data_IF_402920230875
#
_entry.id   IF_402920230875
#
_cell.length_a   1.000
_cell.length_b   1.000
_cell.length_c   1.000
_cell.angle_alpha   90.00
_cell.angle_beta   90.00
_cell.angle_gamma   90.00
#
_symmetry.space_group_name_H-M   'P 1'
#
loop_
_entity.id
_entity.type
_entity.pdbx_description
1 polymer ?
#
# COMPACT_ATOMS: atom_id res chain seq x y z
N UNK A 1 -11.81 35.65 8.33
CA UNK A 1 -10.37 35.65 7.62
C UNK A 1 -10.05 34.51 8.17
N UNK A 2 -9.42 33.54 7.12
CA UNK A 2 -9.21 32.23 6.99
C UNK A 2 -7.76 32.86 8.17
N UNK A 3 -7.74 32.03 9.78
CA UNK A 3 -6.51 31.78 10.54
C UNK A 3 -5.22 30.92 9.95
N UNK A 4 -4.28 31.73 9.44
CA UNK A 4 -3.03 30.89 9.60
C UNK A 4 -2.74 29.45 9.81
N UNK A 5 -2.76 28.47 9.30
CA UNK A 5 -2.67 27.07 10.28
C UNK A 5 -1.46 27.22 10.29
N UNK A 6 -1.01 27.11 11.97
CA UNK A 6 0.17 26.99 12.09
C UNK A 6 0.88 25.97 12.25
N UNK A 7 0.82 24.75 11.29
CA UNK A 7 1.00 23.55 10.49
C UNK A 7 1.01 23.40 9.61
N UNK A 8 1.81 22.61 8.51
CA UNK A 8 1.19 22.38 7.39
C UNK A 8 0.74 21.23 7.34
N UNK A 9 -0.61 20.90 6.72
CA UNK A 9 -1.72 20.02 7.35
C UNK A 9 -1.29 18.50 6.52
N UNK A 10 -0.07 18.45 5.22
CA UNK A 10 0.28 17.36 4.63
C UNK A 10 1.38 16.38 5.29
N UNK A 11 2.15 17.50 5.89
CA UNK A 11 3.57 17.23 6.67
C UNK A 11 2.72 16.27 7.96
N UNK A 12 1.97 16.85 8.86
CA UNK A 12 1.74 16.61 9.89
C UNK A 12 0.30 15.12 9.52
N UNK A 13 -0.76 14.91 8.30
CA UNK A 13 -0.88 13.85 7.74
C UNK A 13 0.12 12.78 7.78
N UNK A 14 1.49 12.84 7.03
CA UNK A 14 1.96 11.86 7.10
C UNK A 14 2.48 11.33 8.78
N UNK A 15 2.86 11.99 9.17
CA UNK A 15 2.96 11.99 10.71
C UNK A 15 1.98 11.03 11.49
N UNK A 16 0.53 11.23 11.11
CA UNK A 16 -0.27 10.52 11.87
C UNK A 16 -0.60 8.74 11.07
N UNK A 17 -0.05 9.28 9.81
CA UNK A 17 -0.47 7.91 8.61
C UNK A 17 0.45 6.85 8.94
N UNK A 18 2.20 7.52 9.38
CA UNK A 18 2.87 6.91 10.16
C UNK A 18 2.56 6.22 11.46
N UNK A 19 2.25 6.42 12.03
CA UNK A 19 1.66 6.25 12.91
C UNK A 19 0.87 5.09 12.98
N UNK A 20 -0.03 5.47 12.02
CA UNK A 20 -1.30 4.43 12.21
C UNK A 20 -0.82 2.83 11.42
N UNK A 21 0.28 3.12 10.62
CA UNK A 21 0.91 1.94 9.69
C UNK A 21 1.63 1.37 10.45
N UNK A 22 2.60 1.54 11.82
CA UNK A 22 2.82 1.19 12.70
C UNK A 22 1.93 0.43 13.30
N UNK A 23 1.38 0.65 13.79
CA UNK A 23 0.48 0.48 15.41
C UNK A 23 -0.92 -0.25 15.05
N UNK A 24 -1.81 0.37 14.08
CA UNK A 24 -2.77 0.35 12.84
C UNK A 24 -3.78 1.10 13.97
N UNK A 25 -5.40 1.01 13.20
CA UNK A 25 -6.48 2.29 13.62
C UNK A 25 -6.83 1.54 15.37
N UNK A 26 -7.21 0.74 15.82
CA UNK A 26 -7.04 0.35 16.99
C UNK A 26 -6.57 0.49 17.80
N UNK A 27 -5.35 0.42 17.76
CA UNK A 27 -4.15 0.81 18.76
C UNK A 27 -3.45 2.01 18.67
N UNK A 28 -4.12 3.01 18.12
CA UNK A 28 -3.53 4.03 17.76
C UNK A 28 -4.73 5.40 18.79
N UNK A 29 -4.66 5.65 19.95
CA UNK A 29 -5.45 6.77 20.67
C UNK A 29 -5.60 8.42 19.72
N UNK A 30 -6.40 8.87 20.18
CA UNK A 30 -6.24 10.31 19.26
C UNK A 30 -5.54 11.26 20.69
N UNK A 31 -4.96 10.58 21.85
CA UNK A 31 -4.12 11.26 22.21
C UNK A 31 -2.28 10.80 21.65
N UNK A 32 -2.49 9.68 21.16
CA UNK A 32 -1.08 9.40 20.15
C UNK A 32 -0.89 10.07 19.02
N UNK A 33 -1.93 10.74 18.42
CA UNK A 33 -2.39 10.89 17.20
C UNK A 33 -1.91 12.44 17.35
N UNK A 34 -2.39 13.03 18.91
CA UNK A 34 -1.72 14.29 19.13
C UNK A 34 -0.32 14.74 19.32
N UNK A 35 0.08 13.65 20.08
CA UNK A 35 1.36 14.20 20.79
C UNK A 35 2.39 13.58 19.12
N UNK A 36 2.19 12.81 18.25
CA UNK A 36 2.64 12.77 16.88
C UNK A 36 2.82 13.55 15.95
N UNK A 37 1.86 14.18 15.88
CA UNK A 37 1.85 15.13 14.91
C UNK A 37 1.99 16.54 15.41
N UNK A 38 2.23 16.69 16.64
CA UNK A 38 2.86 17.69 17.62
C UNK A 38 1.53 18.51 17.48
N UNK A 39 0.52 18.88 17.16
CA UNK A 39 -0.61 20.05 17.24
C UNK A 39 -1.57 19.83 18.54
N UNK A 40 -2.21 20.89 18.80
CA UNK A 40 -3.16 20.89 20.06
C UNK A 40 -3.98 20.03 19.21
N UNK A 41 -5.07 19.48 20.26
CA UNK A 41 -6.34 18.73 19.53
C UNK A 41 -7.81 19.71 19.19
N UNK A 42 -7.83 20.75 19.45
CA UNK A 42 -8.87 21.67 18.62
C UNK A 42 -8.54 21.56 17.14
N UNK A 43 -7.58 21.93 17.30
CA UNK A 43 -6.64 22.15 15.20
C UNK A 43 -6.56 20.85 14.69
N UNK A 44 -6.81 20.00 15.18
CA UNK A 44 -6.82 18.06 14.62
C UNK A 44 -8.32 18.15 14.47
N UNK A 45 -9.13 18.30 15.21
CA UNK A 45 -10.64 18.30 14.73
C UNK A 45 -11.14 19.00 13.69
N UNK A 46 -10.64 20.68 13.65
CA UNK A 46 -10.86 21.30 12.79
C UNK A 46 -10.25 21.03 11.22
N UNK A 47 -9.11 20.57 11.53
CA UNK A 47 -8.53 19.98 9.99
C UNK A 47 -8.70 18.66 9.70
N UNK A 48 -8.60 17.77 10.40
CA UNK A 48 -8.99 16.33 9.69
C UNK A 48 -10.29 15.70 10.68
N UNK A 49 -10.83 16.47 11.26
CA UNK A 49 -12.29 15.19 11.72
C UNK A 49 -11.97 15.01 12.57
N UNK A 50 -12.63 14.16 12.69
CA UNK A 50 -12.20 12.61 14.08
C UNK A 50 -11.14 11.84 13.35
N UNK A 51 -11.01 10.61 14.33
CA UNK A 51 -10.10 9.49 13.93
C UNK A 51 -10.34 8.88 12.85
N UNK A 52 -11.70 8.64 12.40
CA UNK A 52 -12.41 7.27 11.27
C UNK A 52 -11.43 8.12 10.01
N UNK A 53 -12.09 9.31 10.03
CA UNK A 53 -11.51 10.67 8.92
C UNK A 53 -10.58 10.39 8.68
N UNK A 54 -9.52 11.18 9.80
CA UNK A 54 -7.91 11.03 9.56
C UNK A 54 -7.49 9.61 9.10
N UNK A 55 -7.94 8.16 9.39
CA UNK A 55 -7.54 7.19 9.02
C UNK A 55 -7.66 7.00 7.65
N UNK A 56 -9.00 7.14 6.87
CA UNK A 56 -9.07 6.97 5.62
C UNK A 56 -8.15 8.01 5.03
N UNK A 57 -8.29 9.01 5.10
CA UNK A 57 -7.17 10.13 4.77
C UNK A 57 -5.57 9.58 4.47
N UNK A 58 -5.13 9.01 5.79
CA UNK A 58 -4.09 8.27 5.91
C UNK A 58 -3.79 6.80 4.98
N UNK A 59 -4.94 6.34 5.38
CA UNK A 59 -4.79 5.29 3.84
C UNK A 59 -4.76 5.71 2.48
N UNK A 60 -5.33 6.43 2.02
CA UNK A 60 -5.29 7.50 0.92
C UNK A 60 -3.85 7.72 0.47
N UNK A 61 -3.28 8.09 1.31
CA UNK A 61 -2.04 9.07 1.55
C UNK A 61 -1.19 8.28 1.19
N UNK A 62 -1.32 7.19 1.77
CA UNK A 62 -0.50 5.63 2.08
C UNK A 62 -0.10 5.06 0.17
N UNK A 63 -1.97 4.83 0.11
CA UNK A 63 -2.22 4.16 -1.32
C UNK A 63 -1.19 4.88 -2.32
N UNK A 64 -1.22 6.49 -2.53
CA UNK A 64 -1.04 7.54 -3.60
C UNK A 64 0.84 7.58 -3.77
N UNK A 65 0.94 7.81 -2.50
CA UNK A 65 2.84 7.23 -2.37
C UNK A 65 3.52 5.77 -2.64
N UNK A 66 2.95 5.17 -2.85
CA UNK A 66 2.97 3.81 -3.06
C UNK A 66 3.10 3.48 -4.22
N UNK A 67 2.21 4.02 -4.91
CA UNK A 67 1.70 3.97 -6.16
C UNK A 67 2.36 4.73 -7.19
N UNK A 68 2.90 5.59 -6.41
CA UNK A 68 4.59 6.58 -7.50
C UNK A 68 5.33 6.14 -7.53
N UNK A 69 5.46 5.31 -6.53
CA UNK A 69 6.50 4.47 -6.27
C UNK A 69 6.61 3.29 -7.27
N UNK A 70 5.98 3.16 -7.32
CA UNK A 70 5.69 1.45 -8.03
C UNK A 70 5.58 2.29 -9.69
N UNK A 71 5.20 2.99 -10.23
CA UNK A 71 5.21 3.65 -11.56
C UNK A 71 6.78 4.35 -11.54
N UNK A 72 7.32 4.85 -10.75
CA UNK A 72 8.61 5.26 -10.96
C UNK A 72 9.72 3.83 -11.42
N UNK A 73 9.13 3.13 -10.68
CA UNK A 73 9.81 1.68 -10.26
C UNK A 73 10.01 0.95 -11.73
N UNK A 74 8.57 1.21 -12.46
CA UNK A 74 8.22 0.83 -13.68
C UNK A 74 8.50 1.12 -15.00
N UNK A 75 8.45 2.86 -15.12
CA UNK A 75 9.16 3.67 -16.32
C UNK A 75 10.30 3.36 -16.43
N UNK A 76 11.36 2.72 -15.59
CA UNK A 76 12.81 2.49 -15.70
C UNK A 76 13.01 1.32 -16.50
N UNK A 77 11.92 0.41 -16.91
CA UNK A 77 12.27 -0.78 -17.93
C UNK A 77 11.69 -0.87 -19.20
N UNK A 78 12.35 -1.26 -19.70
CA UNK A 78 12.10 -1.78 -21.42
C UNK A 78 10.99 -2.89 -21.50
N UNK A 79 11.07 -3.58 -20.70
CA UNK A 79 9.80 -5.10 -20.84
C UNK A 79 9.07 -4.62 -19.57
N UNK A 80 7.83 -4.77 -20.19
CA UNK A 80 6.85 -5.01 -19.31
C UNK A 80 6.42 -6.08 -18.22
N UNK A 81 7.28 -6.98 -18.38
CA UNK A 81 7.46 -8.03 -17.41
C UNK A 81 8.28 -7.55 -16.55
N UNK A 82 9.59 -6.75 -17.09
CA UNK A 82 11.02 -6.61 -16.28
C UNK A 82 9.75 -4.96 -15.42
N UNK A 83 9.18 -4.46 -15.63
CA UNK A 83 8.46 -3.68 -14.81
C UNK A 83 7.83 -4.14 -13.97
N UNK A 84 6.93 -5.23 -13.77
CA UNK A 84 5.95 -6.20 -12.81
C UNK A 84 7.61 -6.74 -11.87
N UNK A 85 8.55 -7.11 -12.29
CA UNK A 85 9.19 -7.55 -11.57
C UNK A 85 10.06 -6.65 -10.46
N UNK A 86 10.15 -5.28 -11.12
CA UNK A 86 10.64 -4.23 -10.23
C UNK A 86 10.05 -3.87 -9.39
N UNK A 87 8.41 -3.79 -9.62
CA UNK A 87 7.49 -3.44 -8.78
C UNK A 87 7.67 -4.22 -7.56
N UNK A 88 7.22 -5.87 -7.90
CA UNK A 88 7.41 -6.62 -6.44
C UNK A 88 8.67 -6.38 -5.72
N UNK A 89 9.91 -6.28 -6.47
CA UNK A 89 10.84 -6.04 -5.80
C UNK A 89 11.00 -4.86 -4.89
N UNK A 90 10.65 -3.60 -5.45
CA UNK A 90 10.46 -2.05 -4.57
C UNK A 90 9.46 -2.93 -3.50
N UNK A 91 8.53 -3.78 -3.23
CA UNK A 91 7.37 -3.65 -2.14
C UNK A 91 7.80 -4.13 -1.68
N UNK A 92 9.05 -5.38 -1.88
CA UNK A 92 9.88 -6.06 -0.55
C UNK A 92 10.82 -5.43 0.30
N UNK A 93 11.41 -4.84 -0.54
CA UNK A 93 12.65 -4.19 -0.17
C UNK A 93 11.86 -2.94 0.95
N UNK A 94 11.02 -2.40 0.91
CA UNK A 94 10.30 -1.03 1.39
C UNK A 94 10.13 -1.92 2.83
N UNK A 95 9.24 -3.18 2.71
CA UNK A 95 8.75 -4.18 4.08
C UNK A 95 10.01 -4.61 4.79
N UNK A 96 11.22 -5.50 4.34
CA UNK A 96 12.41 -5.04 5.05
C UNK A 96 13.02 -3.97 5.39
N UNK A 97 13.47 -2.72 4.74
CA UNK A 97 13.78 -1.45 5.33
C UNK A 97 13.34 -0.70 6.56
N UNK A 98 11.81 -0.51 6.15
CA UNK A 98 11.09 -0.07 6.89
C UNK A 98 10.47 -1.23 8.22
N UNK A 99 10.55 -2.42 8.34
CA UNK A 99 10.26 -3.71 9.13
C UNK A 99 8.52 -3.14 9.48
N UNK A 100 8.01 -2.82 8.49
CA UNK A 100 6.55 -2.78 8.41
C UNK A 100 6.09 -3.47 7.21
N UNK A 101 4.56 -4.45 7.55
CA UNK A 101 3.53 -4.51 6.64
C UNK A 101 3.14 -3.45 6.39
N UNK A 102 2.93 -3.40 4.99
CA UNK A 102 2.01 -2.55 4.29
C UNK A 102 1.05 -2.08 4.90
N UNK A 103 0.15 -0.75 5.10
CA UNK A 103 -1.11 -0.52 5.95
C UNK A 103 -2.56 -1.18 5.40
N UNK A 104 -2.25 -1.07 3.85
CA UNK A 104 -3.66 -1.71 3.33
C UNK A 104 -3.81 -3.27 3.77
N UNK A 105 -2.69 -4.52 3.46
CA UNK A 105 -3.19 -5.20 3.72
C UNK A 105 -3.70 -5.71 5.84
N UNK A 106 -2.98 -4.99 6.75
CA UNK A 106 -2.84 -4.83 7.61
C UNK A 106 -4.74 -3.88 7.91
N UNK A 107 -4.53 -3.40 7.18
CA UNK A 107 -6.03 -2.82 7.36
C UNK A 107 -7.21 -3.35 6.96
N UNK A 108 -7.10 -4.36 5.64
CA UNK A 108 -7.72 -5.36 5.09
C UNK A 108 -8.28 -6.64 6.33
N UNK A 109 -7.42 -6.59 7.23
CA UNK A 109 -7.64 -7.73 8.37
C UNK A 109 -8.16 -6.93 9.79
N UNK A 110 -7.72 -5.66 9.75
CA UNK A 110 -8.06 -4.88 11.01
C UNK A 110 -9.46 -4.17 10.98
N UNK A 111 -10.19 -3.78 9.69
CA UNK A 111 -11.08 -2.86 9.85
C UNK A 111 -12.24 -3.54 8.32
N UNK A 112 -11.94 -3.71 7.62
CA UNK A 112 -12.67 -4.32 6.55
C UNK A 112 -13.85 -4.94 7.20
N UNK A 113 -13.93 -5.85 8.43
CA UNK A 113 -14.75 -6.98 8.58
C UNK A 113 -16.02 -5.83 9.57
N UNK A 114 -15.21 -5.22 10.27
CA UNK A 114 -15.76 -3.99 10.74
C UNK A 114 -16.54 -2.65 10.18
N UNK A 115 -16.06 -1.82 9.36
CA UNK A 115 -16.16 -1.01 8.98
C UNK A 115 -16.89 -0.89 6.64
N UNK A 116 -17.74 -0.72 6.72
CA UNK A 116 -18.24 -0.82 5.15
C UNK A 116 -17.42 0.03 4.72
N UNK A 117 -17.08 1.26 5.02
CA UNK A 117 -16.62 2.83 4.42
C UNK A 117 -15.42 2.27 4.01
N UNK A 118 -14.26 2.19 5.06
CA UNK A 118 -12.84 1.82 4.93
C UNK A 118 -12.93 0.24 4.09
N UNK A 119 -13.75 -0.69 4.31
CA UNK A 119 -13.36 -1.87 3.14
C UNK A 119 -14.19 -1.58 1.61
N UNK A 120 -14.86 -0.85 1.04
CA UNK A 120 -14.87 -0.39 0.00
C UNK A 120 -13.61 0.76 -0.56
N UNK A 121 -13.52 1.81 0.27
CA UNK A 121 -11.84 2.68 0.30
C UNK A 121 -10.94 1.31 -0.33
N UNK A 122 -11.04 0.31 0.54
CA UNK A 122 -9.42 -0.83 0.76
C UNK A 122 -9.94 -1.26 -0.92
N UNK A 123 -11.13 -1.54 -1.22
CA UNK A 123 -11.46 -2.36 -2.16
C UNK A 123 -10.94 -1.56 -3.83
N UNK A 124 -11.40 -0.24 -3.49
CA UNK A 124 -10.78 1.12 -4.48
C UNK A 124 -9.34 1.10 -4.69
N UNK A 125 -9.10 1.30 -3.36
CA UNK A 125 -7.33 0.68 -3.91
C UNK A 125 -6.84 -0.32 -3.98
N UNK A 126 -7.33 -1.19 -4.15
CA UNK A 126 -6.66 -2.37 -4.61
C UNK A 126 -6.55 -2.68 -5.59
N UNK A 127 -8.17 -2.65 -6.19
CA UNK A 127 -8.46 -2.18 -7.63
C UNK A 127 -7.51 -1.22 -8.36
N UNK A 128 -7.00 -0.34 -8.17
CA UNK A 128 -5.79 0.66 -8.74
C UNK A 128 -4.83 0.11 -8.57
N UNK A 129 -4.55 -0.72 -7.86
CA UNK A 129 -3.04 -1.68 -7.82
C UNK A 129 -3.03 -2.56 -8.97
N UNK A 130 -4.66 -3.38 -9.09
CA UNK A 130 -4.80 -4.26 -9.77
C UNK A 130 -4.90 -4.04 -11.64
N UNK A 131 -5.29 -2.59 -11.70
CA UNK A 131 -5.00 -2.15 -13.12
C UNK A 131 -3.71 -1.82 -13.34
N UNK A 132 -2.81 -1.30 -12.42
CA UNK A 132 -1.59 -1.13 -12.64
C UNK A 132 -0.77 -2.46 -13.45
N UNK A 133 -1.06 -4.45 -12.54
CA UNK A 133 -0.66 -4.63 -12.89
C UNK A 133 -1.46 -5.66 -14.32
N UNK A 134 -2.07 -5.18 -14.53
CA UNK A 134 -3.41 -5.50 -15.91
C UNK A 134 -2.74 -4.89 -17.03
N UNK A 135 -2.88 -3.61 -16.84
CA UNK A 135 -2.01 -3.20 -17.85
C UNK A 135 -0.90 -3.22 -18.51
N UNK A 136 0.11 -4.01 -17.42
CA UNK A 136 1.32 -4.55 -17.47
C UNK A 136 1.52 -5.74 -17.83
N UNK A 137 0.60 -6.80 -17.41
CA UNK A 137 0.29 -7.76 -18.14
C UNK A 137 -0.07 -7.99 -19.76
N UNK A 138 -1.10 -7.15 -20.27
CA UNK A 138 -0.95 -6.76 -21.53
C UNK A 138 -0.18 -6.29 -22.14
N UNK A 139 0.71 -5.45 -21.44
CA UNK A 139 1.33 -4.58 -22.44
C UNK A 139 3.21 -6.34 -22.81
N UNK A 140 3.15 -7.39 -21.72
CA UNK A 140 3.57 -8.36 -21.52
C UNK A 140 3.40 -9.43 -22.76
N UNK A 141 2.02 -9.60 -22.89
CA UNK A 141 1.48 -10.19 -23.97
C UNK A 141 1.40 -9.85 -25.16
N UNK A 142 1.79 -8.65 -25.49
CA UNK A 142 2.03 -7.99 -26.92
C UNK A 142 2.92 -8.37 -26.85
N UNK A 143 4.38 -8.12 -26.10
CA UNK A 143 5.15 -8.39 -26.17
C UNK A 143 5.86 -9.90 -26.51
N UNK A 144 5.34 -10.95 -26.11
CA UNK A 144 5.52 -12.48 -26.30
C UNK A 144 6.39 -12.43 -24.97
N UNK A 145 5.80 -11.93 -23.97
CA UNK A 145 6.91 -12.48 -22.80
C UNK A 145 6.09 -12.80 -21.45
N UNK A 146 4.92 -12.94 -21.87
CA UNK A 146 3.47 -14.14 -20.93
C UNK A 146 2.72 -14.53 -22.20
N UNK A 147 2.44 -15.76 -21.92
CA UNK A 147 1.18 -16.59 -22.83
C UNK A 147 0.04 -15.53 -23.19
N UNK A 148 0.07 -15.22 -24.16
CA UNK A 148 -1.19 -14.80 -24.54
C UNK A 148 -2.96 -15.41 -24.14
N UNK A 149 -2.54 -16.38 -23.43
CA UNK A 149 -3.87 -17.44 -23.33
C UNK A 149 -4.07 -16.99 -22.21
N UNK A 150 -3.52 -16.38 -20.87
CA UNK A 150 -3.86 -16.18 -19.82
C UNK A 150 -4.68 -15.16 -19.49
N UNK A 151 -5.66 -15.29 -18.64
CA UNK A 151 -5.99 -14.24 -18.24
C UNK A 151 -5.52 -13.27 -17.14
N UNK A 152 -5.53 -11.66 -17.79
CA UNK A 152 -4.30 -10.95 -17.60
C UNK A 152 -5.15 -10.26 -16.24
N UNK A 153 -6.45 -10.23 -16.03
CA UNK A 153 -6.93 -9.67 -14.71
C UNK A 153 -6.75 -10.34 -13.93
N UNK A 154 -7.20 -12.00 -14.08
CA UNK A 154 -6.75 -12.81 -12.46
C UNK A 154 -4.98 -12.92 -12.52
N UNK A 155 -4.52 -13.19 -13.36
CA UNK A 155 -3.03 -12.85 -12.89
C UNK A 155 -2.72 -11.61 -12.14
N UNK A 156 -3.50 -10.02 -12.73
CA UNK A 156 -3.02 -8.82 -11.99
C UNK A 156 -3.47 -9.07 -10.34
N UNK A 157 -4.86 -9.77 -10.48
CA UNK A 157 -5.28 -10.04 -8.78
C UNK A 157 -4.27 -11.21 -7.91
N UNK A 158 -4.38 -11.95 -8.60
CA UNK A 158 -3.10 -13.03 -8.08
C UNK A 158 -1.58 -12.19 -7.64
N UNK A 159 -1.23 -11.74 -8.40
CA UNK A 159 -0.10 -10.89 -7.89
C UNK A 159 -0.39 -9.74 -6.92
N UNK A 160 -0.97 -8.95 -6.30
CA UNK A 160 -2.05 -7.83 -5.71
C UNK A 160 -2.39 -8.96 -4.42
N UNK A 161 -3.02 -10.10 -4.54
CA UNK A 161 -3.53 -10.63 -3.65
C UNK A 161 -2.16 -11.58 -2.93
N UNK A 162 -1.11 -11.93 -3.20
CA UNK A 162 -0.13 -12.43 -3.11
C UNK A 162 0.73 -11.54 -2.31
N UNK A 163 0.90 -10.50 -2.46
CA UNK A 163 1.39 -9.61 -1.19
C UNK A 163 0.97 -9.91 0.14
N UNK A 164 -0.37 -10.01 0.47
CA UNK A 164 -0.41 -10.37 1.40
C UNK A 164 0.24 -12.10 2.09
N UNK A 165 0.10 -12.50 0.98
CA UNK A 165 0.92 -14.18 1.75
C UNK A 165 2.65 -13.19 2.34
N UNK A 166 3.33 -12.92 1.41
CA UNK A 166 4.21 -12.20 0.94
C UNK A 166 4.43 -11.73 2.61
N UNK A 167 4.07 -11.06 2.93
CA UNK A 167 3.66 -9.84 4.36
C UNK A 167 3.59 -10.54 5.32
N UNK A 168 2.45 -11.32 5.44
CA UNK A 168 2.53 -12.73 6.57
C UNK A 168 3.70 -13.48 6.64
N UNK A 169 4.08 -13.86 5.86
CA UNK A 169 5.56 -14.72 6.03
C UNK A 169 6.76 -13.32 6.16
N UNK A 170 6.66 -12.54 5.57
CA UNK A 170 7.87 -11.39 6.69
C UNK A 170 7.71 -11.30 7.87
N UNK A 171 6.64 -10.84 8.27
CA UNK A 171 6.09 -10.54 9.61
C UNK A 171 6.23 -11.78 10.72
N UNK A 172 6.13 -12.67 10.25
CA UNK A 172 6.28 -14.09 10.90
C UNK A 172 7.62 -14.38 11.51
N UNK A 173 8.28 -14.85 10.32
CA UNK A 173 9.82 -15.15 9.58
C UNK A 173 10.91 -14.36 10.16
N UNK A 174 10.46 -13.06 9.17
CA UNK A 174 11.45 -11.66 9.32
C UNK A 174 13.17 -12.72 8.85
N UNK A 175 12.51 -13.82 7.26
CA UNK A 175 13.64 -14.25 6.49
C UNK A 175 13.31 -14.04 5.03
N UNK A 176 14.17 -12.86 4.68
CA UNK A 176 14.22 -12.36 3.88
C UNK A 176 14.65 -12.99 2.27
N UNK A 177 15.48 -14.39 2.33
CA UNK A 177 16.00 -15.14 1.49
C UNK A 177 14.64 -16.36 1.12
N UNK A 178 13.48 -16.66 1.99
CA UNK A 178 12.31 -17.41 1.66
C UNK A 178 11.56 -16.51 1.31
N UNK A 179 11.31 -15.28 1.68
CA UNK A 179 10.34 -14.30 1.32
C UNK A 179 10.62 -14.06 -0.68
N UNK A 180 11.61 -13.75 -0.40
CA UNK A 180 12.75 -13.27 -1.89
C UNK A 180 12.44 -14.49 -2.79
N UNK A 181 12.76 -15.88 -2.10
CA UNK A 181 12.10 -16.76 -3.25
C UNK A 181 10.57 -17.13 -3.64
N UNK A 182 9.46 -16.92 -2.18
CA UNK A 182 8.36 -16.96 -2.40
C UNK A 182 7.98 -15.74 -3.55
N UNK A 183 8.47 -14.48 -3.89
CA UNK A 183 7.95 -13.90 -4.64
C UNK A 183 8.84 -14.42 -6.25
N UNK A 184 9.44 -14.69 -6.25
CA UNK A 184 9.96 -15.21 -6.91
C UNK A 184 8.98 -16.11 -7.84
N UNK A 185 8.95 -16.88 -7.10
CA UNK A 185 7.96 -17.92 -7.34
C UNK A 185 7.02 -17.55 -7.96
N UNK A 186 6.35 -16.45 -7.24
CA UNK A 186 5.29 -15.87 -8.34
C UNK A 186 5.51 -15.39 -9.03
N UNK A 187 6.54 -14.75 -8.68
CA UNK A 187 6.93 -14.00 -10.82
C UNK A 187 6.73 -15.15 -11.93
N UNK A 188 7.54 -16.03 -11.54
CA UNK A 188 7.64 -17.44 -12.12
C UNK A 188 6.45 -17.61 -12.93
N UNK A 189 5.45 -18.05 -12.26
CA UNK A 189 3.99 -18.64 -12.73
C UNK A 189 3.45 -17.72 -13.46
N UNK A 190 3.69 -16.51 -13.51
CA UNK A 190 3.10 -15.40 -14.37
C UNK A 190 3.53 -16.21 -16.29
N UNK A 191 4.97 -16.41 -16.24
CA UNK A 191 5.23 -16.56 -17.74
C UNK A 191 4.67 -17.48 -18.53
#
# INVERSE_FOLDING_TARGET
MARNKEFDPTEKLEKARDLFWERGYHATSMQDLVNQMQVNRGSMYDTYGDKHKLFIDSLQSYALDTYSEYKKAALGQKSPFKAIEQIVKKALERSFEEGKVCMIVKSSFEMAPLDTEIRELLKQLTNELILIFEDLMLKAQKAGEVDGTKNVRQAAQFIAGSFAGLWYMQSLYNDRAMVEQMAKNMIDSLR
#
